data_IF_575491546137
#
_entry.id   IF_575491546137
#
_cell.length_a   1.000
_cell.length_b   1.000
_cell.length_c   1.000
_cell.angle_alpha   90.00
_cell.angle_beta   90.00
_cell.angle_gamma   90.00
#
_symmetry.space_group_name_H-M   'P 1'
#
loop_
_entity.id
_entity.type
_entity.pdbx_description
1 polymer ?
#
# COMPACT_ATOMS: atom_id res chain seq x y z
N UNK A 1 2.60 -26.20 31.10
CA UNK A 1 3.07 -25.39 29.66
C UNK A 1 1.94 -25.27 28.27
N UNK A 2 0.76 -25.67 28.21
CA UNK A 2 -0.37 -25.74 27.27
C UNK A 2 -1.08 -24.18 26.73
N UNK A 3 -1.25 -24.00 28.43
CA UNK A 3 -2.39 -22.95 28.58
C UNK A 3 -1.88 -21.75 27.77
N UNK A 4 -0.54 -21.21 27.92
CA UNK A 4 0.16 -19.90 28.02
C UNK A 4 0.93 -19.87 26.32
N UNK A 5 0.93 -21.06 25.95
CA UNK A 5 1.02 -21.13 24.50
C UNK A 5 -0.25 -20.78 23.72
N UNK A 6 -1.42 -21.24 24.32
CA UNK A 6 -2.81 -21.16 23.73
C UNK A 6 -2.98 -19.56 23.43
N UNK A 7 -2.94 -19.29 24.49
CA UNK A 7 -3.29 -17.61 24.75
C UNK A 7 -2.44 -16.79 24.35
N UNK A 8 -1.10 -16.94 24.25
CA UNK A 8 -0.11 -16.23 23.37
C UNK A 8 -0.55 -16.34 21.90
N UNK A 9 -0.90 -17.44 21.25
CA UNK A 9 -1.23 -17.65 19.89
C UNK A 9 -2.84 -16.73 19.19
N UNK A 10 -3.73 -17.10 20.39
CA UNK A 10 -4.92 -16.47 20.35
C UNK A 10 -4.73 -14.71 19.67
N UNK A 11 -3.29 -14.19 21.02
CA UNK A 11 -3.71 -13.09 20.96
C UNK A 11 -2.68 -12.35 19.55
N UNK A 12 -1.86 -13.22 18.93
CA UNK A 12 -1.11 -12.75 18.22
C UNK A 12 -1.91 -12.11 16.74
N UNK A 13 -2.89 -13.62 16.83
CA UNK A 13 -3.71 -13.43 15.62
C UNK A 13 -4.83 -12.53 15.60
N UNK A 14 -5.14 -12.55 16.68
CA UNK A 14 -6.27 -10.82 16.89
C UNK A 14 -5.49 -9.67 16.57
N UNK A 15 -4.04 -9.56 17.18
CA UNK A 15 -2.93 -8.58 16.48
C UNK A 15 -3.20 -8.43 14.93
N UNK A 16 -2.72 -9.33 14.65
CA UNK A 16 -2.75 -9.67 13.32
C UNK A 16 -4.24 -8.90 12.33
N UNK A 17 -4.87 -9.76 12.52
CA UNK A 17 -6.04 -9.11 12.20
C UNK A 17 -6.70 -7.72 12.21
N UNK A 18 -6.47 -7.17 13.55
CA UNK A 18 -6.24 -6.00 13.91
C UNK A 18 -5.68 -5.04 12.92
N UNK A 19 -3.96 -5.14 12.71
CA UNK A 19 -3.22 -4.53 11.86
C UNK A 19 -3.79 -4.70 10.72
N UNK A 20 -4.29 -5.65 9.92
CA UNK A 20 -4.49 -6.09 8.60
C UNK A 20 -5.87 -4.98 8.58
N UNK A 21 -6.90 -4.92 8.89
CA UNK A 21 -8.62 -4.38 9.03
C UNK A 21 -8.12 -2.76 9.13
N UNK A 22 -7.32 -2.23 10.21
CA UNK A 22 -6.83 -0.96 9.86
C UNK A 22 -6.20 -0.45 9.01
N UNK A 23 -5.11 -1.07 8.25
CA UNK A 23 -4.11 -0.82 7.28
C UNK A 23 -5.13 -1.24 5.94
N UNK A 24 -6.15 -1.83 5.64
CA UNK A 24 -7.03 -2.12 4.43
C UNK A 24 -7.90 -0.85 4.31
N UNK A 25 -8.27 -0.52 5.41
CA UNK A 25 -9.23 0.91 5.39
C UNK A 25 -8.44 2.16 4.82
N UNK A 26 -6.82 1.77 5.39
CA UNK A 26 -5.75 3.42 4.67
C UNK A 26 -5.19 3.33 3.38
N UNK A 27 -5.89 2.33 2.42
CA UNK A 27 -5.00 2.11 1.31
C UNK A 27 -3.57 1.83 1.20
N UNK A 28 -3.48 0.69 2.30
CA UNK A 28 -2.20 0.24 2.43
C UNK A 28 -2.41 -1.01 2.57
N UNK A 29 -1.20 -2.19 2.52
CA UNK A 29 -0.79 -2.88 2.16
C UNK A 29 -0.88 -4.33 3.29
N UNK A 30 -2.42 -4.31 3.55
CA UNK A 30 -3.14 -5.40 4.88
C UNK A 30 -2.48 -6.50 5.37
N UNK A 31 -1.55 -7.31 3.91
CA UNK A 31 -0.99 -8.24 4.51
C UNK A 31 0.42 -7.93 4.82
N UNK A 32 1.05 -6.69 4.52
CA UNK A 32 1.79 -6.08 5.44
C UNK A 32 2.35 -6.38 6.70
N UNK A 33 1.35 -5.31 6.35
CA UNK A 33 0.81 -5.12 8.12
C UNK A 33 0.02 -5.91 9.33
N UNK A 34 -0.67 -6.93 8.67
CA UNK A 34 -1.13 -8.32 8.93
C UNK A 34 0.18 -8.79 9.65
N UNK A 35 1.37 -9.26 8.62
CA UNK A 35 2.44 -10.04 9.35
C UNK A 35 3.01 -9.29 10.42
N UNK A 36 3.19 -7.79 10.55
CA UNK A 36 3.95 -7.02 11.16
C UNK A 36 2.64 -7.29 12.38
N UNK A 37 1.77 -7.32 12.57
CA UNK A 37 0.99 -7.77 14.20
C UNK A 37 1.08 -9.25 14.54
N UNK A 38 1.37 -9.88 13.29
CA UNK A 38 1.53 -11.57 14.14
C UNK A 38 3.05 -11.77 14.66
N UNK A 39 3.93 -11.08 13.89
CA UNK A 39 5.04 -11.03 14.32
C UNK A 39 5.61 -10.02 15.27
N UNK A 40 4.91 -9.00 15.75
CA UNK A 40 5.31 -7.86 17.06
C UNK A 40 3.85 -7.61 17.71
N UNK A 41 3.02 -8.58 17.36
CA UNK A 41 2.20 -8.60 18.51
C UNK A 41 1.21 -7.09 18.49
N UNK A 42 0.83 -6.69 19.59
CA UNK A 42 0.18 -5.38 19.78
C UNK A 42 1.24 -4.09 19.37
N UNK A 43 2.34 -4.21 19.36
CA UNK A 43 3.36 -2.91 18.96
C UNK A 43 3.05 -3.00 17.31
N UNK A 44 2.74 -4.02 16.17
CA UNK A 44 2.35 -4.09 15.30
C UNK A 44 1.32 -3.21 14.78
N UNK A 45 0.25 -3.88 15.85
CA UNK A 45 -1.01 -2.73 16.11
C UNK A 45 -0.96 -2.09 16.43
N UNK A 46 0.27 -0.89 16.91
CA UNK A 46 -0.08 0.47 17.53
C UNK A 46 0.98 0.83 15.86
N UNK A 47 1.53 0.77 15.28
CA UNK A 47 2.34 0.92 13.94
C UNK A 47 1.57 1.44 12.87
N UNK A 48 0.47 0.11 12.47
CA UNK A 48 -0.57 0.27 11.96
C UNK A 48 -1.50 1.69 12.07
N UNK A 49 -1.93 1.37 13.72
CA UNK A 49 -2.87 2.74 14.18
C UNK A 49 -2.42 4.29 13.09
N UNK A 50 -1.30 4.52 13.88
CA UNK A 50 0.00 5.73 13.39
C UNK A 50 0.23 5.92 12.46
N UNK A 51 0.53 5.17 11.56
CA UNK A 51 1.06 5.37 9.92
C UNK A 51 -0.12 5.97 9.41
N UNK A 52 0.20 7.02 8.26
CA UNK A 52 -0.73 7.80 7.93
C UNK A 52 -1.06 6.94 6.72
N UNK A 53 -2.34 7.21 6.23
CA UNK A 53 -3.35 7.17 5.30
C UNK A 53 -1.95 6.80 3.98
N UNK A 54 -2.30 5.18 3.52
CA UNK A 54 -1.89 5.06 1.68
C UNK A 54 -2.45 6.10 0.93
N UNK A 55 -1.89 6.35 0.15
CA UNK A 55 -1.90 7.21 -1.43
C UNK A 55 -3.87 5.99 -1.80
N UNK A 56 -4.85 7.11 -2.01
CA UNK A 56 -5.82 6.62 -2.37
C UNK A 56 -5.72 5.81 -4.03
N UNK A 57 -6.38 4.74 -4.03
CA UNK A 57 -6.01 3.86 -5.25
C UNK A 57 -6.52 4.64 -6.37
N UNK A 58 -5.82 4.32 -7.87
CA UNK A 58 -6.67 5.02 -8.98
C UNK A 58 -7.91 4.34 -9.05
N UNK A 59 -8.77 5.51 -10.16
CA UNK A 59 -9.89 5.60 -10.10
C UNK A 59 -10.53 4.38 -11.33
N UNK A 60 -11.74 3.62 -11.72
CA UNK A 60 -11.34 2.58 -12.52
C UNK A 60 -10.96 3.48 -13.71
N UNK A 61 -10.31 2.74 -14.68
CA UNK A 61 -10.02 2.76 -16.37
C UNK A 61 -8.38 3.87 -15.86
N UNK A 62 -8.23 4.32 -14.65
CA UNK A 62 -6.77 5.26 -14.28
C UNK A 62 -5.78 4.40 -13.79
N UNK A 63 -4.52 4.27 -14.08
CA UNK A 63 -3.42 4.42 -13.01
C UNK A 63 -2.74 5.35 -12.72
N UNK A 64 -2.65 5.17 -11.33
CA UNK A 64 -1.97 6.11 -10.72
C UNK A 64 -0.21 5.97 -10.65
N UNK A 65 0.42 6.87 -11.34
CA UNK A 65 1.86 6.94 -12.00
C UNK A 65 2.70 8.21 -11.09
N UNK A 66 3.88 8.34 -11.01
CA UNK A 66 4.51 8.86 -10.37
C UNK A 66 5.50 9.32 -11.61
N UNK A 67 5.69 10.91 -12.01
CA UNK A 67 6.44 11.20 -12.73
C UNK A 67 8.09 10.82 -12.46
N UNK A 68 8.86 10.66 -13.43
CA UNK A 68 10.20 10.04 -13.06
C UNK A 68 10.68 11.53 -12.92
N UNK A 69 10.63 12.52 -13.58
CA UNK A 69 11.49 13.65 -13.77
C UNK A 69 11.36 14.84 -11.97
N UNK A 70 9.72 15.33 -11.95
CA UNK A 70 9.26 15.65 -11.15
C UNK A 70 8.44 15.25 -9.96
N UNK A 71 8.82 13.75 -9.71
CA UNK A 71 8.21 12.84 -8.44
C UNK A 71 6.77 13.11 -8.07
N UNK A 72 6.28 13.84 -9.35
CA UNK A 72 4.96 14.04 -8.86
C UNK A 72 3.80 12.95 -8.95
N UNK A 73 2.90 12.81 -8.37
CA UNK A 73 1.77 11.49 -8.53
C UNK A 73 0.41 12.29 -9.17
N UNK A 74 0.14 11.49 -10.46
CA UNK A 74 -0.64 11.84 -11.42
C UNK A 74 -1.39 10.49 -11.98
N UNK A 75 -2.86 10.74 -11.76
CA UNK A 75 -3.50 9.87 -11.78
C UNK A 75 -3.55 9.69 -13.81
N UNK A 76 -3.08 8.81 -14.58
CA UNK A 76 -3.16 8.67 -16.27
C UNK A 76 -4.32 7.64 -16.80
N UNK A 77 -5.26 7.81 -17.79
CA UNK A 77 -5.54 6.33 -18.36
C UNK A 77 -4.72 5.73 -19.01
N UNK A 78 -5.61 4.35 -18.00
CA UNK A 78 -4.89 3.33 -18.59
C UNK A 78 -4.44 3.15 -19.82
N UNK A 79 -5.19 2.96 -20.94
CA UNK A 79 -5.46 2.82 -22.16
C UNK A 79 -4.44 3.86 -22.79
N UNK A 80 -3.81 4.70 -22.80
CA UNK A 80 -2.52 5.44 -23.44
C UNK A 80 -1.42 5.18 -22.91
N UNK A 81 -0.77 4.61 -24.11
CA UNK A 81 1.04 4.10 -23.86
C UNK A 81 1.72 5.55 -23.59
N UNK A 82 1.35 6.92 -23.72
CA UNK A 82 2.03 7.91 -22.84
C UNK A 82 1.31 8.82 -22.12
N UNK A 83 1.74 9.43 -21.26
CA UNK A 83 1.29 10.55 -20.82
C UNK A 83 1.96 11.84 -19.96
N UNK A 84 1.68 13.15 -20.62
CA UNK A 84 2.17 13.73 -19.77
C UNK A 84 2.08 14.46 -18.44
N UNK A 85 2.88 14.75 -17.84
CA UNK A 85 3.05 15.48 -16.72
C UNK A 85 2.12 17.09 -16.52
N UNK A 86 1.46 16.87 -15.70
CA UNK A 86 0.54 18.02 -15.56
C UNK A 86 1.64 19.39 -14.46
N UNK A 87 2.70 18.71 -13.80
CA UNK A 87 3.75 19.55 -13.20
C UNK A 87 4.49 20.35 -14.54
N UNK A 88 4.95 19.52 -14.74
CA UNK A 88 6.82 19.55 -15.65
C UNK A 88 6.22 19.27 -17.10
N UNK A 89 5.61 19.06 -17.76
CA UNK A 89 5.10 18.86 -19.04
C UNK A 89 5.59 17.83 -19.78
N UNK A 90 6.63 16.86 -19.32
CA UNK A 90 7.07 16.20 -19.40
C UNK A 90 6.32 14.75 -19.97
N UNK A 91 6.25 14.24 -21.36
CA UNK A 91 5.79 12.88 -21.84
C UNK A 91 6.75 12.20 -21.20
N UNK A 92 5.86 10.91 -20.60
CA UNK A 92 6.68 9.15 -20.79
C UNK A 92 5.56 8.73 -20.82
N UNK A 93 6.36 7.45 -21.36
CA UNK A 93 5.44 6.09 -21.39
C UNK A 93 4.65 5.35 -20.08
N UNK A 94 3.47 5.09 -20.24
CA UNK A 94 2.94 4.33 -19.30
C UNK A 94 3.27 3.02 -19.56
N UNK A 95 3.75 2.05 -18.79
CA UNK A 95 4.27 0.68 -18.92
C UNK A 95 3.29 0.16 -18.44
N UNK A 96 2.42 -1.06 -18.62
CA UNK A 96 2.20 -1.85 -17.14
C UNK A 96 3.31 -2.57 -16.77
N UNK A 97 3.62 -2.90 -15.92
CA UNK A 97 4.77 -3.70 -14.91
C UNK A 97 5.71 -3.82 -15.72
N UNK A 98 7.09 -3.18 -15.95
CA UNK A 98 8.20 -3.42 -15.94
C UNK A 98 9.46 -2.68 -16.64
N UNK A 99 9.13 -1.65 -16.68
CA UNK A 99 10.06 -0.83 -17.04
C UNK A 99 9.68 0.50 -16.70
N UNK A 100 10.39 1.37 -16.32
CA UNK A 100 10.60 2.92 -16.13
C UNK A 100 9.56 3.51 -15.48
N UNK A 101 8.83 3.09 -14.93
CA UNK A 101 7.55 3.63 -13.81
C UNK A 101 7.10 2.63 -12.76
N UNK A 102 7.84 3.34 -11.24
CA UNK A 102 7.22 2.70 -10.40
C UNK A 102 5.63 2.91 -10.16
N UNK A 103 4.99 1.99 -10.73
CA UNK A 103 3.93 0.84 -11.26
C UNK A 103 3.62 0.84 -9.46
N UNK A 104 3.35 1.56 -8.41
CA UNK A 104 3.41 0.91 -6.83
C UNK A 104 1.72 -0.01 -7.06
N UNK A 105 2.47 -0.62 -7.40
CA UNK A 105 1.08 -2.33 -6.98
C UNK A 105 0.74 -1.91 -5.59
#
# INVERSE_FOLDING_TARGET
>A
MNGLLGVGLVVVIVCAAIAATIAGKKNRDALGFGILGLLFGPIGVLVAAVVAPGRPSAPEGFVAVTCPRCNTDQNVTKDEPKFECYQCQTESRVLDAGGDIVVKR
#
